data_IF_733849048915
#
_entry.id   IF_733849048915
#
_cell.length_a   1.000
_cell.length_b   1.000
_cell.length_c   1.000
_cell.angle_alpha   90.00
_cell.angle_beta   90.00
_cell.angle_gamma   90.00
#
_symmetry.space_group_name_H-M   'P 1'
#
loop_
_entity.id
_entity.type
_entity.pdbx_description
1 polymer ?
#
# COMPACT_ATOMS: atom_id res chain seq x y z
N UNK A 1 12.84 1.28 -0.08
CA UNK A 1 12.75 0.46 -0.97
C UNK A 1 12.18 -0.95 -0.52
N UNK A 2 12.73 -1.31 0.47
CA UNK A 2 12.61 -2.64 0.71
C UNK A 2 10.67 -2.63 1.48
N UNK A 3 10.75 -1.24 2.61
CA UNK A 3 9.76 -1.45 3.52
C UNK A 3 8.24 -0.99 2.66
N UNK A 4 8.50 -0.59 1.77
CA UNK A 4 7.09 -0.18 0.84
C UNK A 4 6.46 -1.62 -0.10
N UNK A 5 7.08 -2.51 -0.44
CA UNK A 5 7.25 -3.54 -0.74
C UNK A 5 6.65 -4.82 -0.08
N UNK A 6 7.11 -4.84 1.11
CA UNK A 6 6.47 -5.44 2.78
C UNK A 6 4.98 -4.69 2.92
N UNK A 7 4.68 -3.34 2.80
CA UNK A 7 3.43 -3.28 3.12
C UNK A 7 2.20 -3.00 1.38
N UNK A 8 2.65 -3.23 0.59
CA UNK A 8 1.95 -3.27 -0.41
C UNK A 8 1.52 -5.16 -0.44
N UNK A 9 2.64 -5.85 -0.51
CA UNK A 9 2.68 -7.08 -0.27
C UNK A 9 1.72 -7.59 1.06
N UNK A 10 1.83 -6.93 1.92
CA UNK A 10 0.49 -7.17 3.55
C UNK A 10 -0.74 -6.91 3.55
N UNK A 11 -0.67 -5.67 2.13
CA UNK A 11 -2.30 -5.13 1.86
C UNK A 11 -3.04 -6.35 0.82
N UNK A 12 -2.02 -6.82 0.36
CA UNK A 12 -2.70 -7.99 -1.19
C UNK A 12 -3.10 -9.07 0.04
N UNK A 13 -2.32 -9.64 0.53
CA UNK A 13 -2.27 -10.93 1.24
C UNK A 13 -3.58 -11.35 2.38
N UNK A 14 -3.48 -9.69 3.11
CA UNK A 14 -4.34 -9.34 3.64
C UNK A 14 -6.11 -9.41 2.69
N UNK A 15 -6.23 -8.57 2.04
CA UNK A 15 -7.34 -8.91 0.92
C UNK A 15 -7.49 -9.93 0.58
N UNK A 16 -6.71 -10.94 0.61
CA UNK A 16 -7.15 -12.16 -0.12
C UNK A 16 -7.99 -13.16 1.30
N UNK A 17 -6.66 -13.28 2.31
CA UNK A 17 -7.24 -13.86 3.25
C UNK A 17 -8.71 -13.08 3.75
N UNK A 18 -8.96 -12.00 3.71
CA UNK A 18 -10.34 -11.79 3.63
C UNK A 18 -11.63 -12.21 2.93
N UNK A 19 -10.95 -11.89 1.68
CA UNK A 19 -11.89 -12.33 0.68
C UNK A 19 -12.36 -14.22 0.85
N UNK A 20 -11.35 -14.86 1.22
CA UNK A 20 -11.42 -15.99 1.02
C UNK A 20 -12.89 -16.47 2.73
N UNK A 21 -12.46 -15.37 3.90
CA UNK A 21 -13.34 -15.62 4.38
C UNK A 21 -14.82 -14.86 4.31
N UNK A 22 -14.67 -14.19 3.89
CA UNK A 22 -16.22 -12.97 3.66
C UNK A 22 -16.68 -13.83 1.97
N UNK A 23 -16.17 -14.07 1.49
CA UNK A 23 -16.69 -14.30 -0.06
C UNK A 23 -16.48 -13.07 -0.89
N UNK A 24 -15.91 -11.88 -0.40
CA UNK A 24 -16.27 -10.64 -1.20
C UNK A 24 -14.98 -10.49 -1.31
N UNK A 25 -14.46 -9.98 -2.77
CA UNK A 25 -13.08 -9.70 -3.66
C UNK A 25 -13.46 -8.19 -3.93
N UNK A 26 -13.52 -7.26 -3.20
CA UNK A 26 -13.76 -6.02 -3.49
C UNK A 26 -12.40 -5.15 -4.11
N UNK A 27 -11.92 -5.39 -4.86
CA UNK A 27 -10.96 -4.88 -5.85
C UNK A 27 -10.41 -2.98 -5.91
N UNK A 28 -11.63 -2.88 -5.91
CA UNK A 28 -11.95 -1.03 -5.71
C UNK A 28 -10.90 -0.60 -4.74
N UNK A 29 -11.25 -1.20 -2.99
CA UNK A 29 -10.23 -1.12 -1.88
C UNK A 29 -9.35 -1.11 -1.94
N UNK A 30 -8.78 -2.20 -2.47
CA UNK A 30 -7.30 -2.57 -2.57
C UNK A 30 -6.57 -1.96 -3.39
N UNK A 31 -7.49 -1.17 -4.28
CA UNK A 31 -6.31 -0.83 -5.33
C UNK A 31 -6.40 0.65 -4.75
N UNK A 32 -7.49 1.42 -4.02
CA UNK A 32 -7.25 2.62 -3.62
C UNK A 32 -6.37 2.66 -2.47
N UNK A 33 -6.01 2.00 -1.85
CA UNK A 33 -5.14 1.52 -0.75
C UNK A 33 -3.68 1.63 -1.27
N UNK A 34 -3.81 0.87 -2.44
CA UNK A 34 -1.94 0.49 -3.15
C UNK A 34 -1.76 2.09 -3.49
N UNK A 35 -2.58 2.57 -4.15
CA UNK A 35 -2.79 4.00 -4.70
C UNK A 35 -2.19 5.28 -3.45
N UNK A 36 -2.90 5.20 -2.80
CA UNK A 36 -2.62 5.98 -1.64
C UNK A 36 -1.26 5.88 -0.88
N UNK A 37 -0.49 4.38 -0.81
CA UNK A 37 0.57 4.48 -0.41
C UNK A 37 1.73 4.55 -1.32
N UNK A 38 1.41 4.49 -2.08
CA UNK A 38 2.43 4.83 -3.22
C UNK A 38 2.21 5.98 -3.10
N UNK A 39 1.56 6.87 -3.21
CA UNK A 39 1.41 8.79 -3.31
C UNK A 39 2.22 9.33 -1.83
N UNK A 40 1.34 8.47 -1.38
CA UNK A 40 1.78 9.25 0.63
C UNK A 40 3.84 8.52 0.67
N UNK A 41 4.21 7.17 -0.20
CA UNK A 41 5.86 7.38 0.17
C UNK A 41 6.16 8.21 -0.89
N UNK A 42 5.74 8.32 -2.02
CA UNK A 42 6.64 9.37 -3.12
C UNK A 42 6.59 10.33 -2.65
N UNK A 43 6.00 11.21 -1.83
CA UNK A 43 6.00 12.44 -1.45
C UNK A 43 6.71 12.09 -0.56
N UNK A 44 6.64 11.47 1.22
CA UNK A 44 7.34 11.68 2.07
C UNK A 44 8.72 11.39 1.67
N UNK A 45 9.59 10.13 0.47
CA UNK A 45 10.58 10.35 0.37
C UNK A 45 11.39 11.67 -0.35
N UNK A 46 10.33 12.77 -1.72
CA UNK A 46 10.48 14.02 -1.55
C UNK A 46 11.02 14.87 -0.50
N UNK A 47 10.23 14.56 0.78
CA UNK A 47 9.96 15.53 1.64
C UNK A 47 11.41 15.30 2.34
N UNK A 48 11.54 13.94 2.93
CA UNK A 48 13.02 13.42 3.47
C UNK A 48 14.52 13.82 3.04
N UNK A 49 14.55 14.24 1.30
CA UNK A 49 15.48 14.08 0.78
C UNK A 49 15.47 15.79 0.51
N UNK A 50 14.45 16.89 0.73
CA UNK A 50 14.38 18.31 1.19
C UNK A 50 14.80 18.80 2.12
N UNK A 51 14.83 18.21 3.44
CA UNK A 51 15.12 18.40 4.77
C UNK A 51 16.64 18.10 5.08
N UNK A 52 17.22 17.29 4.02
CA UNK A 52 18.74 17.10 4.28
C UNK A 52 19.63 18.08 3.26
N UNK A 53 18.94 18.66 2.65
CA UNK A 53 19.34 20.06 1.55
C UNK A 53 19.95 21.38 2.11
#
# INVERSE_FOLDING_TARGET
MKAIFLVVLGVITGWIVWGLFTGDFDAVMVFILVLGISIGYGIGKKEGAKSMS
#
